data_IF_187531339605
#
_entry.id   IF_187531339605
#
_cell.length_a   1.000
_cell.length_b   1.000
_cell.length_c   1.000
_cell.angle_alpha   90.00
_cell.angle_beta   90.00
_cell.angle_gamma   90.00
#
_symmetry.space_group_name_H-M   'P 1'
#
loop_
_entity.id
_entity.type
_entity.pdbx_description
1 polymer ?
#
# COMPACT_ATOMS: atom_id res chain seq x y z
N UNK A 1 -22.56 4.15 66.40
CA UNK A 1 -22.21 4.89 65.47
C UNK A 1 -22.68 4.18 63.41
N UNK A 2 -23.67 4.45 63.45
CA UNK A 2 -24.06 3.99 62.19
C UNK A 2 -23.90 5.02 61.09
N UNK A 3 -22.83 5.08 60.19
CA UNK A 3 -22.80 5.80 59.21
C UNK A 3 -23.98 6.16 58.33
N UNK A 4 -24.31 7.57 58.21
CA UNK A 4 -25.07 8.19 57.34
C UNK A 4 -24.84 7.98 56.17
N UNK A 5 -26.08 6.76 55.48
CA UNK A 5 -26.03 6.27 54.16
C UNK A 5 -27.08 7.47 53.47
N UNK A 6 -26.43 8.66 53.03
CA UNK A 6 -27.00 9.56 52.69
C UNK A 6 -27.30 9.27 51.02
N UNK A 7 -28.40 8.29 50.47
CA UNK A 7 -28.64 8.62 48.89
C UNK A 7 -28.30 9.44 47.90
N UNK A 8 -28.04 8.73 46.68
CA UNK A 8 -28.15 10.01 45.88
C UNK A 8 -29.08 10.69 45.74
N UNK A 9 -29.27 11.98 44.77
CA UNK A 9 -29.99 12.35 44.98
C UNK A 9 -30.83 12.28 43.33
N UNK A 10 -31.87 12.37 42.87
CA UNK A 10 -32.41 12.18 41.65
C UNK A 10 -31.65 12.97 40.53
N UNK A 11 -31.47 14.59 40.61
CA UNK A 11 -30.29 15.38 40.15
C UNK A 11 -29.40 14.83 39.96
N UNK A 12 -28.18 14.53 40.84
CA UNK A 12 -27.10 13.66 40.39
C UNK A 12 -26.61 12.51 39.99
N UNK A 13 -28.21 11.30 40.21
CA UNK A 13 -28.00 10.49 39.09
C UNK A 13 -28.84 10.69 37.81
N UNK A 14 -29.23 11.89 37.64
CA UNK A 14 -29.33 12.20 35.68
C UNK A 14 -28.33 13.15 35.25
N UNK A 15 -27.20 13.39 36.50
CA UNK A 15 -25.79 14.34 35.79
C UNK A 15 -25.20 13.21 35.46
N UNK A 16 -24.78 12.12 36.41
CA UNK A 16 -24.27 10.79 35.77
C UNK A 16 -24.47 9.74 35.09
N UNK A 17 -25.50 9.54 34.57
CA UNK A 17 -26.23 9.08 33.78
C UNK A 17 -25.96 9.84 32.13
N UNK A 18 -25.99 11.18 32.31
CA UNK A 18 -25.62 12.23 31.29
C UNK A 18 -23.67 11.94 30.67
N UNK A 19 -23.43 12.03 31.44
CA UNK A 19 -21.39 11.96 31.90
C UNK A 19 -21.55 10.74 31.08
N UNK A 20 -21.82 9.45 31.68
CA UNK A 20 -21.62 8.30 31.53
C UNK A 20 -21.89 8.17 29.82
N UNK A 21 -22.88 8.15 29.17
CA UNK A 21 -23.48 8.52 27.72
C UNK A 21 -22.68 9.03 27.48
N UNK A 22 -22.53 10.16 27.09
CA UNK A 22 -21.27 11.26 26.81
C UNK A 22 -19.59 10.32 26.46
N UNK A 23 -19.70 9.90 27.47
CA UNK A 23 -18.14 9.22 28.00
C UNK A 23 -18.14 7.76 26.77
N UNK A 24 -19.31 7.13 26.84
CA UNK A 24 -19.52 5.87 25.92
C UNK A 24 -19.34 6.39 24.35
N UNK A 25 -20.32 7.59 23.95
CA UNK A 25 -20.49 7.97 22.98
C UNK A 25 -18.72 8.40 22.32
N UNK A 26 -17.90 9.16 22.99
CA UNK A 26 -16.82 9.08 23.46
C UNK A 26 -15.97 8.20 22.75
N UNK A 27 -16.11 7.31 23.85
CA UNK A 27 -15.45 5.73 23.79
C UNK A 27 -15.85 5.02 22.31
N UNK A 28 -16.92 5.14 21.77
CA UNK A 28 -17.00 4.38 20.63
C UNK A 28 -16.57 5.12 19.47
N UNK A 29 -16.85 6.49 19.15
CA UNK A 29 -16.04 7.65 18.09
C UNK A 29 -14.26 7.27 18.04
N UNK A 30 -13.83 7.18 19.51
CA UNK A 30 -12.21 6.75 19.23
C UNK A 30 -12.02 5.64 18.93
N UNK A 31 -12.60 4.15 19.30
CA UNK A 31 -12.41 3.32 18.91
C UNK A 31 -12.62 2.82 17.10
N UNK A 32 -13.32 3.38 16.55
CA UNK A 32 -13.81 3.52 15.36
C UNK A 32 -13.38 4.45 14.58
N UNK A 33 -12.28 4.79 14.89
CA UNK A 33 -11.52 6.05 14.35
C UNK A 33 -9.58 5.08 14.47
N UNK A 34 -9.37 4.74 15.88
CA UNK A 34 -8.63 3.82 15.48
C UNK A 34 -8.46 2.72 14.62
N UNK A 35 -9.51 2.14 14.64
CA UNK A 35 -9.57 0.88 13.83
C UNK A 35 -9.67 1.58 12.54
N UNK A 36 -10.48 2.70 11.45
CA UNK A 36 -9.73 3.02 10.52
C UNK A 36 -8.67 3.27 10.26
N UNK A 37 -7.74 4.11 11.36
CA UNK A 37 -6.55 4.07 10.95
C UNK A 37 -5.66 3.08 10.79
N UNK A 38 -5.58 1.80 12.01
CA UNK A 38 -5.35 0.76 11.75
C UNK A 38 -5.47 -0.13 9.70
N UNK A 39 -6.52 -0.27 9.59
CA UNK A 39 -6.78 -0.94 8.39
C UNK A 39 -6.35 0.07 7.60
N UNK A 40 -6.41 1.88 7.38
CA UNK A 40 -5.60 2.70 6.27
C UNK A 40 -4.05 1.95 6.36
N UNK A 41 -3.31 1.85 7.52
CA UNK A 41 -2.13 1.50 7.67
C UNK A 41 -1.38 0.37 7.05
N UNK A 42 -2.28 -0.48 7.35
CA UNK A 42 -2.01 -1.77 6.64
C UNK A 42 -2.62 -2.05 5.23
N UNK A 43 -2.93 -0.66 4.94
CA UNK A 43 -3.47 -1.09 3.46
C UNK A 43 -2.09 -0.23 2.50
N UNK A 44 -1.63 0.67 3.37
CA UNK A 44 -0.52 1.25 2.70
C UNK A 44 0.63 0.34 2.75
N UNK A 45 0.93 -0.03 4.14
CA UNK A 45 1.80 -1.21 4.31
C UNK A 45 2.04 -2.39 2.80
N UNK A 46 0.77 -3.18 2.79
CA UNK A 46 0.27 -4.01 1.85
C UNK A 46 1.02 -3.51 0.61
N UNK A 47 0.30 -2.07 0.12
CA UNK A 47 0.73 -1.27 -1.21
C UNK A 47 2.20 -1.46 -1.23
N UNK A 48 3.15 -0.83 -0.18
CA UNK A 48 4.25 -0.37 -0.24
C UNK A 48 5.46 -1.77 -0.49
N UNK A 49 4.86 -2.83 0.37
CA UNK A 49 5.46 -4.20 0.34
C UNK A 49 5.55 -4.84 -1.48
N UNK A 50 4.04 -4.88 -1.61
CA UNK A 50 3.75 -5.68 -3.37
C UNK A 50 4.53 -4.78 -4.05
N UNK A 51 4.26 -3.59 -4.34
CA UNK A 51 5.49 -2.52 -5.25
C UNK A 51 6.75 -2.81 -4.91
N UNK A 52 7.24 -2.78 -3.88
CA UNK A 52 8.44 -3.13 -3.77
C UNK A 52 8.89 -4.95 -4.56
N UNK A 53 8.01 -5.56 -3.79
CA UNK A 53 8.34 -7.32 -4.30
C UNK A 53 7.88 -6.86 -6.09
N UNK A 54 7.56 -6.45 -6.88
CA UNK A 54 7.52 -6.18 -8.07
C UNK A 54 9.02 -5.95 -8.22
N UNK A 55 9.30 -4.76 -8.01
CA UNK A 55 10.62 -4.14 -8.20
C UNK A 55 11.54 -5.26 -8.27
N UNK A 56 11.94 -5.47 -6.80
CA UNK A 56 12.50 -6.74 -7.01
C UNK A 56 12.49 -7.92 -7.78
N UNK A 57 11.43 -8.17 -8.34
CA UNK A 57 11.12 -9.21 -9.02
C UNK A 57 11.98 -9.30 -10.49
N UNK A 58 11.40 -7.46 -10.79
CA UNK A 58 11.81 -7.26 -12.14
C UNK A 58 13.30 -7.43 -11.97
N UNK A 59 13.88 -6.68 -10.81
CA UNK A 59 15.64 -6.97 -10.78
C UNK A 59 15.90 -8.37 -10.62
N UNK A 60 15.32 -9.46 -10.29
CA UNK A 60 16.03 -10.87 -10.32
C UNK A 60 15.48 -11.73 -11.55
N UNK A 61 14.29 -11.33 -12.65
CA UNK A 61 14.28 -11.32 -13.73
C UNK A 61 15.45 -11.09 -14.98
N UNK A 62 16.15 -10.33 -14.57
CA UNK A 62 17.44 -9.54 -15.17
C UNK A 62 18.35 -10.67 -15.13
N UNK A 63 18.66 -10.48 -14.05
CA UNK A 63 19.80 -11.30 -13.24
C UNK A 63 19.80 -12.65 -14.02
N UNK A 64 18.31 -12.78 -13.84
CA UNK A 64 18.01 -14.77 -14.11
C UNK A 64 18.48 -15.28 -15.06
N UNK A 65 18.46 -14.28 -16.30
CA UNK A 65 18.56 -14.49 -17.61
C UNK A 65 20.44 -14.96 -18.14
N UNK A 66 21.08 -15.95 -17.34
CA UNK A 66 22.32 -16.04 -17.03
C UNK A 66 22.95 -17.04 -18.60
N UNK A 67 21.89 -17.51 -19.25
CA UNK A 67 22.21 -18.19 -20.60
C UNK A 67 22.07 -17.30 -21.62
N UNK A 68 21.88 -15.97 -21.62
CA UNK A 68 22.23 -14.79 -22.83
C UNK A 68 22.55 -13.48 -21.98
N UNK A 69 23.27 -13.14 -21.74
CA UNK A 69 23.44 -11.74 -21.34
C UNK A 69 23.03 -10.54 -21.93
N UNK A 70 21.73 -9.98 -21.47
CA UNK A 70 21.06 -9.39 -22.02
C UNK A 70 19.54 -9.33 -22.65
N UNK A 71 18.89 -10.27 -22.38
CA UNK A 71 17.32 -10.81 -22.71
C UNK A 71 17.11 -10.35 -21.65
N UNK A 72 16.65 -8.85 -21.07
CA UNK A 72 15.04 -9.13 -20.82
C UNK A 72 13.87 -10.25 -20.91
N UNK A 73 13.93 -11.34 -20.19
CA UNK A 73 12.36 -11.84 -20.36
C UNK A 73 11.56 -10.95 -19.90
N UNK A 74 10.67 -10.30 -20.81
CA UNK A 74 9.18 -9.84 -19.72
C UNK A 74 8.46 -9.99 -18.74
N UNK A 75 8.60 -9.30 -18.20
CA UNK A 75 8.37 -9.37 -16.83
C UNK A 75 6.85 -9.04 -16.89
N UNK A 76 5.82 -10.07 -16.33
CA UNK A 76 4.51 -9.79 -16.48
C UNK A 76 4.26 -9.78 -15.03
N UNK A 77 3.92 -8.87 -14.77
CA UNK A 77 3.26 -8.44 -12.64
C UNK A 77 2.27 -9.30 -12.28
N UNK A 78 2.49 -9.89 -11.33
CA UNK A 78 1.51 -11.13 -11.06
C UNK A 78 -0.04 -10.49 -10.58
N UNK A 79 -1.04 -11.22 -10.84
CA UNK A 79 -2.36 -10.92 -10.61
C UNK A 79 -2.21 -10.86 -9.08
N UNK A 80 -2.75 -9.63 -8.51
CA UNK A 80 -3.01 -9.56 -7.06
C UNK A 80 -4.15 -9.57 -6.38
N UNK A 81 -4.34 -10.48 -5.64
CA UNK A 81 -6.20 -10.92 -5.46
C UNK A 81 -6.43 -10.18 -3.74
N UNK A 82 -7.41 -9.31 -3.90
CA UNK A 82 -7.43 -8.84 -2.23
C UNK A 82 -7.53 -7.16 -2.34
N UNK A 83 -7.76 -6.79 -1.22
CA UNK A 83 -8.11 -5.21 -0.67
C UNK A 83 -6.29 -4.95 -0.35
N UNK A 84 -6.18 -3.25 -0.56
CA UNK A 84 -6.52 -2.77 -1.59
C UNK A 84 -6.73 -3.22 -3.17
N UNK A 85 -6.93 -2.89 -3.96
CA UNK A 85 -6.96 -3.50 -5.59
C UNK A 85 -5.87 -2.82 -6.57
N UNK A 86 -4.90 -3.75 -6.95
CA UNK A 86 -4.00 -2.81 -7.31
C UNK A 86 -3.76 -2.91 -8.93
N UNK A 87 -3.36 -1.96 -9.86
CA UNK A 87 -3.40 -1.80 -11.10
C UNK A 87 -1.87 -1.05 -11.07
N UNK A 88 -0.97 -2.41 -11.70
CA UNK A 88 0.55 -2.09 -12.10
C UNK A 88 0.50 -1.65 -13.59
N UNK A 89 1.59 -0.82 -13.73
CA UNK A 89 1.85 -0.12 -15.09
C UNK A 89 3.54 0.24 -14.72
N UNK A 90 4.40 -0.52 -15.55
CA UNK A 90 5.56 -0.89 -15.75
C UNK A 90 5.90 -0.04 -17.56
N UNK A 91 6.98 0.85 -16.96
CA UNK A 91 7.33 1.70 -17.81
C UNK A 91 8.91 1.58 -18.09
N UNK A 92 9.67 1.32 -19.04
CA UNK A 92 11.44 1.09 -19.65
C UNK A 92 11.43 2.35 -20.31
N UNK A 93 12.25 3.01 -19.67
CA UNK A 93 13.16 4.06 -20.08
C UNK A 93 14.98 3.90 -21.17
N UNK A 94 15.15 3.95 -21.59
CA UNK A 94 16.51 4.14 -22.35
C UNK A 94 17.06 5.75 -21.71
N UNK A 95 18.43 5.38 -22.05
CA UNK A 95 19.32 6.42 -21.32
C UNK A 95 19.62 7.53 -21.98
N UNK A 96 18.32 7.80 -23.25
CA UNK A 96 18.05 9.18 -23.92
C UNK A 96 16.30 9.58 -22.93
N UNK A 97 15.30 8.60 -22.22
CA UNK A 97 14.48 8.93 -22.12
C UNK A 97 13.47 8.33 -22.97
N UNK A 98 13.42 7.84 -23.74
CA UNK A 98 12.62 7.05 -24.95
C UNK A 98 12.14 6.25 -23.86
N UNK A 99 10.22 5.63 -24.56
CA UNK A 99 10.09 4.46 -24.02
C UNK A 99 10.38 3.65 -24.60
N UNK A 100 11.12 2.38 -23.90
CA UNK A 100 11.24 0.98 -24.43
C UNK A 100 10.26 0.44 -24.24
N UNK A 101 9.45 -0.65 -24.99
CA UNK A 101 8.91 -1.81 -24.68
C UNK A 101 9.36 -2.70 -24.27
N UNK A 102 9.04 -3.10 -23.07
CA UNK A 102 9.75 -4.56 -22.63
C UNK A 102 9.68 -5.54 -23.34
N UNK A 103 10.64 -6.62 -23.77
CA UNK A 103 11.01 -7.29 -25.14
C UNK A 103 9.70 -8.67 -24.78
N UNK A 104 8.95 -8.16 -25.99
CA UNK A 104 8.47 -9.46 -26.91
C UNK A 104 9.82 -10.06 -27.55
N UNK A 105 10.19 -11.51 -26.81
CA UNK A 105 10.80 -12.42 -26.99
C UNK A 105 11.66 -11.73 -28.57
N UNK A 106 13.12 -11.64 -28.27
CA UNK A 106 13.70 -11.62 -29.62
C UNK A 106 14.20 -10.32 -29.29
N UNK A 107 14.29 -9.47 -29.17
CA UNK A 107 15.20 -8.26 -28.85
C UNK A 107 16.76 -7.84 -28.33
N UNK A 108 17.17 -8.41 -28.88
CA UNK A 108 18.80 -8.82 -29.25
C UNK A 108 19.68 -7.77 -28.26
N UNK A 109 19.28 -6.39 -27.45
CA UNK A 109 20.17 -5.35 -26.65
C UNK A 109 19.07 -4.23 -26.06
N UNK A 110 19.07 -4.41 -25.08
CA UNK A 110 18.49 -3.25 -24.07
C UNK A 110 19.44 -2.27 -24.03
N UNK A 111 19.39 -1.09 -23.74
CA UNK A 111 20.26 0.06 -23.40
C UNK A 111 20.67 0.31 -22.30
N UNK A 112 21.85 0.07 -21.99
CA UNK A 112 22.70 0.09 -20.47
C UNK A 112 22.88 1.91 -20.27
N UNK A 113 22.52 2.44 -19.06
CA UNK A 113 21.32 2.08 -18.35
C UNK A 113 20.11 1.88 -18.85
N UNK A 114 18.90 1.42 -18.13
CA UNK A 114 17.87 1.12 -18.65
C UNK A 114 17.16 1.63 -17.01
N UNK A 115 15.98 2.54 -16.98
CA UNK A 115 15.16 3.43 -15.96
C UNK A 115 13.98 2.79 -16.25
N UNK A 116 13.67 2.11 -14.97
CA UNK A 116 12.38 1.24 -15.04
C UNK A 116 11.85 1.88 -13.55
N UNK A 117 10.26 2.42 -14.06
CA UNK A 117 9.38 2.97 -13.34
C UNK A 117 8.48 1.98 -13.27
N UNK A 118 7.91 1.39 -11.67
CA UNK A 118 6.80 1.07 -11.19
C UNK A 118 5.69 1.77 -10.72
N UNK A 119 4.55 2.16 -11.88
CA UNK A 119 4.03 2.71 -11.17
C UNK A 119 2.36 1.71 -10.52
N UNK A 120 2.34 1.86 -9.36
CA UNK A 120 0.81 1.14 -8.52
C UNK A 120 0.11 2.06 -8.26
N UNK A 121 -1.28 1.75 -8.91
CA UNK A 121 -2.53 2.83 -8.43
C UNK A 121 -3.09 1.73 -7.66
N UNK A 122 -3.61 2.25 -6.84
CA UNK A 122 -4.31 1.43 -5.42
C UNK A 122 -5.31 1.76 -5.28
N UNK A 123 -6.57 0.94 -5.31
CA UNK A 123 -7.93 1.87 -4.49
C UNK A 123 -8.13 1.39 -3.43
N UNK A 124 -8.63 1.40 -2.12
CA UNK A 124 -8.32 1.75 -0.50
C UNK A 124 -10.27 1.26 -0.51
N UNK A 125 -10.38 0.32 1.00
CA UNK A 125 -11.78 -0.19 1.35
C UNK A 125 -12.81 1.26 1.47
N UNK A 126 -11.62 2.82 1.73
CA UNK A 126 -12.83 3.73 1.67
C UNK A 126 -13.27 4.26 0.55
N UNK A 127 -12.78 3.77 -0.85
CA UNK A 127 -12.83 4.18 -2.30
C UNK A 127 -11.73 5.05 -2.43
N UNK A 128 -10.93 5.72 -1.76
CA UNK A 128 -9.36 6.37 -1.90
C UNK A 128 -9.00 5.65 -3.23
N UNK A 129 -7.95 6.50 -3.81
CA UNK A 129 -6.90 5.98 -4.97
C UNK A 129 -5.69 6.69 -4.54
N UNK A 130 -4.78 5.54 -4.16
CA UNK A 130 -3.13 6.66 -4.03
C UNK A 130 -2.50 5.87 -5.32
N UNK A 131 -1.47 6.68 -5.72
CA UNK A 131 -0.80 6.08 -6.95
C UNK A 131 0.65 5.79 -6.23
N UNK A 132 1.28 5.10 -6.36
CA UNK A 132 3.03 5.36 -5.94
C UNK A 132 3.54 5.12 -7.27
N UNK A 133 4.58 5.84 -7.25
CA UNK A 133 5.68 5.36 -8.26
C UNK A 133 6.89 5.09 -7.39
N UNK A 134 7.44 3.58 -8.18
CA UNK A 134 9.00 3.91 -7.64
C UNK A 134 10.01 3.97 -8.81
N UNK A 135 10.99 3.88 -9.06
CA UNK A 135 12.23 4.38 -10.42
C UNK A 135 13.43 3.58 -9.68
N UNK A 136 13.90 2.93 -10.55
CA UNK A 136 15.02 2.31 -10.52
C UNK A 136 15.94 2.03 -11.51
N UNK A 137 17.28 2.38 -11.42
CA UNK A 137 17.80 2.01 -12.54
C UNK A 137 18.60 0.97 -12.77
N UNK A 138 18.42 0.07 -13.85
CA UNK A 138 19.04 -1.20 -14.28
C UNK A 138 20.32 -1.39 -14.92
N UNK A 139 21.09 -1.50 -14.19
CA UNK A 139 22.78 -1.67 -15.58
C UNK A 139 22.90 -3.13 -15.46
N UNK A 140 23.71 -3.29 -16.52
CA UNK A 140 24.59 -4.57 -16.79
C UNK A 140 25.67 -4.57 -16.48
#
# INVERSE_FOLDING_TARGET
>A
RFADKEGFTLIELMIASAIFVVGIVAAMQSYVSSNNLRIDAEQRTTVYVRTHTVMDEIYRAELGAADEPGTLLGYVPPEFDGFPTFDIDIVYLDGNGNLVSPPLVGVEDLPNPLQVFVTTTSTYLSGREETMTTASIVRR
#
